data_IF_942448610079
#
_entry.id   IF_942448610079
#
_cell.length_a   1.000
_cell.length_b   1.000
_cell.length_c   1.000
_cell.angle_alpha   90.00
_cell.angle_beta   90.00
_cell.angle_gamma   90.00
#
_symmetry.space_group_name_H-M   'P 1'
#
loop_
_entity.id
_entity.type
_entity.pdbx_description
1 polymer ?
#
# COMPACT_ATOMS: atom_id res chain seq x y z
N UNK A 1 11.42 17.18 -1.32
CA UNK A 1 10.64 16.53 -1.44
C UNK A 1 8.87 17.08 -1.04
N UNK A 2 8.16 17.02 -2.23
CA UNK A 2 6.74 17.65 -1.70
C UNK A 2 5.29 17.37 -1.23
N UNK A 3 5.56 15.80 -1.48
CA UNK A 3 5.00 14.69 -1.51
C UNK A 3 5.54 13.93 -0.24
N UNK A 4 4.26 12.99 0.12
CA UNK A 4 4.03 12.20 1.23
C UNK A 4 5.07 10.96 0.59
N UNK A 5 5.29 9.82 1.69
CA UNK A 5 5.76 8.52 0.98
C UNK A 5 4.72 7.95 2.00
N UNK A 6 4.45 6.87 0.67
CA UNK A 6 3.47 5.63 1.53
C UNK A 6 3.80 4.29 1.51
N UNK A 7 3.67 3.79 2.79
CA UNK A 7 3.85 2.18 3.24
C UNK A 7 2.87 2.20 4.27
N UNK A 8 1.79 1.12 4.54
CA UNK A 8 1.32 0.93 5.36
C UNK A 8 1.42 -0.74 5.65
N UNK A 9 2.49 -1.72 5.23
CA UNK A 9 2.71 -2.88 5.24
C UNK A 9 4.00 -3.56 5.98
N UNK A 10 4.93 -2.16 6.57
CA UNK A 10 6.22 -2.44 6.55
C UNK A 10 6.57 -1.36 8.30
N UNK A 11 6.51 -2.30 9.47
CA UNK A 11 6.87 -1.59 10.87
C UNK A 11 8.00 -2.34 11.18
N UNK A 12 8.61 -1.41 12.37
CA UNK A 12 9.36 -1.73 12.77
C UNK A 12 8.94 -2.98 13.90
N UNK A 13 9.95 -3.39 13.61
CA UNK A 13 9.80 -5.00 14.90
C UNK A 13 9.54 -4.86 16.26
N UNK A 14 10.76 -3.97 16.88
CA UNK A 14 10.75 -3.52 18.32
C UNK A 14 9.22 -3.00 18.68
N UNK A 15 8.83 -1.84 18.12
CA UNK A 15 7.73 -0.89 18.77
C UNK A 15 6.43 -1.01 17.79
N UNK A 16 6.60 -2.18 17.23
CA UNK A 16 5.28 -2.38 16.48
C UNK A 16 5.46 -1.21 15.54
N UNK A 17 5.71 0.27 15.80
CA UNK A 17 4.99 1.34 14.65
C UNK A 17 5.42 1.35 13.01
N UNK A 18 5.20 1.90 12.36
CA UNK A 18 5.56 2.74 11.03
C UNK A 18 6.82 2.62 11.20
N UNK A 19 7.25 2.38 10.16
CA UNK A 19 8.63 3.27 9.85
C UNK A 19 9.14 4.75 10.35
N UNK A 20 10.10 5.49 10.62
CA UNK A 20 10.22 6.62 9.91
C UNK A 20 9.71 7.68 8.75
N UNK A 21 9.28 8.50 8.89
CA UNK A 21 8.24 9.38 7.86
C UNK A 21 8.34 9.05 6.35
N UNK A 22 7.60 7.73 6.61
CA UNK A 22 6.16 7.06 5.48
C UNK A 22 4.61 7.17 6.56
N UNK A 23 4.00 7.11 6.09
CA UNK A 23 2.39 6.90 6.30
C UNK A 23 1.51 6.00 6.00
N UNK A 24 1.10 4.84 6.47
CA UNK A 24 0.16 4.36 5.94
C UNK A 24 -1.10 4.49 4.74
N UNK A 25 -1.16 5.38 4.50
CA UNK A 25 -2.26 6.12 3.50
C UNK A 25 -2.06 7.93 4.15
N UNK A 26 -2.51 8.17 2.91
CA UNK A 26 -3.29 9.49 3.11
C UNK A 26 -4.50 10.04 2.23
N UNK A 27 -5.05 10.92 2.56
CA UNK A 27 -6.12 11.60 1.60
C UNK A 27 -6.18 12.85 1.68
N UNK A 28 -6.62 13.08 -0.27
CA UNK A 28 -6.83 14.25 -0.23
C UNK A 28 -7.96 14.34 -1.65
N UNK A 29 -8.30 16.04 -1.26
CA UNK A 29 -9.60 16.26 -1.82
C UNK A 29 -8.83 16.77 -3.28
N UNK A 30 -9.88 16.26 -4.46
CA UNK A 30 -9.56 16.61 -6.09
C UNK A 30 -11.04 17.07 -6.91
N UNK A 31 -11.47 18.11 -6.96
CA UNK A 31 -12.79 18.72 -7.97
C UNK A 31 -13.49 18.14 -6.74
N UNK A 32 -14.01 18.67 -5.38
CA UNK A 32 -14.35 18.13 -3.95
C UNK A 32 -14.81 16.59 -3.86
N UNK A 33 -14.24 15.36 -4.68
CA UNK A 33 -13.96 14.68 -4.67
C UNK A 33 -12.75 14.42 -3.13
N UNK A 34 -13.15 13.13 -2.42
CA UNK A 34 -12.23 12.47 -1.37
C UNK A 34 -11.10 11.42 -1.98
N UNK A 35 -10.01 11.75 -2.00
CA UNK A 35 -9.38 10.60 -2.62
C UNK A 35 -8.81 9.68 -1.43
N UNK A 36 -8.81 8.52 -1.50
CA UNK A 36 -7.65 7.90 -0.22
C UNK A 36 -7.01 6.85 -0.77
N UNK A 37 -5.77 7.23 -0.31
CA UNK A 37 -4.46 6.21 -0.85
C UNK A 37 -3.46 5.71 -0.16
N UNK A 38 -4.21 4.40 -0.49
CA UNK A 38 -3.15 2.84 0.69
C UNK A 38 -2.03 2.80 0.32
N UNK A 39 -0.61 2.76 0.15
CA UNK A 39 0.42 2.38 0.07
C UNK A 39 0.60 1.15 0.71
N UNK A 40 1.13 0.02 -0.54
CA UNK A 40 1.68 -1.18 -0.08
C UNK A 40 2.86 -1.35 -0.76
N UNK A 41 4.12 -2.47 0.02
CA UNK A 41 4.81 -3.25 -0.45
C UNK A 41 5.15 -4.65 -0.68
N UNK A 42 6.30 -4.74 -1.39
CA UNK A 42 6.66 -6.28 -1.88
C UNK A 42 6.99 -6.59 0.11
N UNK A 43 6.51 -7.84 0.03
CA UNK A 43 7.41 -8.65 1.01
C UNK A 43 9.13 -9.67 0.20
N UNK A 44 9.23 -9.28 -0.18
CA UNK A 44 10.55 -9.67 -0.84
C UNK A 44 11.60 -9.65 -0.09
N UNK A 45 12.03 -8.44 0.05
CA UNK A 45 13.27 -7.67 1.20
C UNK A 45 13.11 -9.11 2.47
N UNK A 46 12.12 -8.95 2.95
CA UNK A 46 11.94 -9.99 4.12
C UNK A 46 12.35 -11.52 4.05
N UNK A 47 11.42 -11.97 2.79
CA UNK A 47 11.60 -13.11 2.07
C UNK A 47 12.87 -13.64 1.94
N UNK A 48 13.73 -12.73 0.96
CA UNK A 48 15.17 -12.96 0.86
C UNK A 48 16.11 -12.79 1.99
N UNK A 49 15.68 -12.55 3.33
CA UNK A 49 16.49 -12.13 4.27
C UNK A 49 17.88 -11.29 4.07
N UNK A 50 17.05 -10.12 3.43
CA UNK A 50 18.13 -8.71 3.45
C UNK A 50 18.31 -7.88 4.85
N UNK A 51 20.08 -7.84 5.13
CA UNK A 51 20.67 -7.09 6.56
C UNK A 51 19.40 -6.04 6.66
N UNK A 52 19.50 -5.15 5.85
CA UNK A 52 19.26 -4.13 5.81
C UNK A 52 17.56 -3.56 6.68
N UNK A 53 16.92 -4.70 6.58
CA UNK A 53 15.71 -5.16 7.01
C UNK A 53 15.29 -5.62 8.10
N UNK A 54 16.79 -6.19 8.39
CA UNK A 54 16.40 -7.32 9.64
C UNK A 54 15.72 -6.73 10.83
N UNK A 55 15.31 -5.98 10.61
CA UNK A 55 14.64 -5.36 12.54
C UNK A 55 13.00 -4.48 11.86
N UNK A 56 12.79 -5.03 10.26
CA UNK A 56 11.18 -4.75 9.86
C UNK A 56 10.60 -6.03 10.34
N UNK A 57 9.17 -6.14 10.16
CA UNK A 57 8.17 -6.83 9.70
C UNK A 57 7.35 -6.55 8.87
N UNK A 58 7.09 -7.64 7.30
CA UNK A 58 6.71 -7.20 6.83
C UNK A 58 4.91 -7.60 6.54
N UNK A 59 3.86 -6.93 6.33
CA UNK A 59 2.72 -6.98 6.72
C UNK A 59 2.32 -7.73 5.52
N UNK A 60 1.62 -9.03 5.14
CA UNK A 60 0.63 -9.57 4.10
C UNK A 60 -0.19 -8.53 3.42
N UNK A 61 0.48 -8.34 1.70
CA UNK A 61 -0.37 -6.57 1.36
C UNK A 61 -2.27 -6.80 1.54
N UNK A 62 -2.42 -7.71 1.04
CA UNK A 62 -3.92 -8.43 1.80
C UNK A 62 -5.08 -7.83 2.83
N UNK A 63 -3.83 -8.74 3.74
CA UNK A 63 -3.87 -8.26 4.97
C UNK A 63 -3.93 -6.61 5.83
N UNK A 64 -2.99 -6.53 5.60
CA UNK A 64 -2.61 -5.11 5.70
C UNK A 64 -3.61 -3.68 4.93
N UNK A 65 -4.13 -3.96 3.93
CA UNK A 65 -5.23 -3.81 3.40
C UNK A 65 -6.01 -3.95 3.93
N UNK A 66 -7.21 -4.99 4.27
CA UNK A 66 -8.02 -5.05 5.29
C UNK A 66 -8.00 -4.70 6.65
N UNK A 67 -6.97 -4.16 7.01
CA UNK A 67 -6.94 -3.46 8.30
C UNK A 67 -6.99 -2.04 7.96
N UNK A 68 -6.31 -1.53 7.10
CA UNK A 68 -6.26 -0.11 6.89
C UNK A 68 -7.98 0.43 6.11
N UNK A 69 -8.62 -0.47 5.44
CA UNK A 69 -9.37 0.13 4.41
C UNK A 69 -10.69 0.54 4.94
N UNK A 70 -11.07 0.04 6.04
CA UNK A 70 -12.04 0.46 7.04
C UNK A 70 -12.06 2.31 7.33
N UNK A 71 -11.45 2.52 8.04
CA UNK A 71 -10.63 3.96 8.57
C UNK A 71 -10.24 4.82 6.87
N UNK A 72 -10.07 4.47 5.99
CA UNK A 72 -9.94 5.14 5.28
C UNK A 72 -10.93 5.49 4.16
N UNK A 73 -11.66 4.38 4.10
CA UNK A 73 -12.90 4.67 3.57
C UNK A 73 -14.07 5.17 4.24
N UNK A 74 -13.66 5.49 5.43
CA UNK A 74 -14.78 6.82 6.35
C UNK A 74 -14.33 7.96 5.63
N UNK A 75 -13.10 8.01 5.50
CA UNK A 75 -12.51 9.62 4.80
C UNK A 75 -12.35 9.68 3.40
N UNK A 76 -12.92 9.18 2.94
CA UNK A 76 -12.65 9.07 1.21
C UNK A 76 -13.89 8.61 0.80
N UNK A 77 -14.31 9.15 -0.56
CA UNK A 77 -15.38 8.56 -1.76
C UNK A 77 -15.13 7.48 -2.66
N UNK A 78 -13.29 7.80 -2.98
CA UNK A 78 -12.77 6.81 -3.69
C UNK A 78 -11.57 6.47 -2.96
N UNK A 79 -11.52 5.19 -3.04
CA UNK A 79 -9.89 4.28 -2.23
C UNK A 79 -9.17 3.94 -3.43
N UNK A 80 -7.61 4.42 -3.54
CA UNK A 80 -7.15 4.00 -4.44
C UNK A 80 -5.58 3.29 -3.67
N UNK A 81 -5.51 1.80 -4.20
CA UNK A 81 -3.94 1.62 -3.49
C UNK A 81 -2.87 1.53 -4.60
N UNK A 82 -1.85 2.19 -3.85
CA UNK A 82 -0.34 2.86 -4.45
C UNK A 82 0.60 1.49 -4.09
N UNK A 83 0.38 0.59 -4.83
CA UNK A 83 1.26 -0.74 -4.70
C UNK A 83 2.36 -1.21 -5.77
N UNK A 84 3.52 -1.89 -4.58
CA UNK A 84 4.92 -1.81 -5.14
C UNK A 84 4.66 -3.85 -4.98
N UNK A 85 4.03 -4.51 -4.58
CA UNK A 85 3.42 -5.63 -4.48
C UNK A 85 4.20 -6.73 -5.19
N UNK A 86 4.03 -6.18 -6.56
CA UNK A 86 4.15 -7.16 -8.01
C UNK A 86 2.54 -7.52 -8.57
N UNK A 87 2.94 -7.73 -9.53
CA UNK A 87 1.27 -7.59 -9.96
C UNK A 87 0.28 -8.72 -9.66
N UNK A 88 0.91 -10.04 -9.49
CA UNK A 88 -0.19 -11.18 -9.48
C UNK A 88 -0.74 -10.92 -7.87
N UNK A 89 -0.08 -10.27 -6.95
CA UNK A 89 -0.34 -9.47 -5.62
C UNK A 89 -1.52 -8.41 -5.82
N UNK A 90 -1.45 -7.22 -6.57
CA UNK A 90 -1.76 -6.56 -7.07
C UNK A 90 -3.15 -6.60 -7.11
N UNK A 91 -3.49 -7.68 -8.29
CA UNK A 91 -4.71 -8.10 -9.21
C UNK A 91 -5.37 -9.02 -7.66
N UNK A 92 -4.96 -9.35 -6.83
CA UNK A 92 -5.89 -9.78 -5.16
C UNK A 92 -6.12 -8.25 -4.63
N UNK A 93 -5.22 -7.83 -4.60
CA UNK A 93 -5.76 -6.23 -4.19
C UNK A 93 -6.92 -5.41 -4.70
N UNK A 94 -7.13 -5.74 -6.08
CA UNK A 94 -7.94 -5.19 -7.05
C UNK A 94 -9.35 -6.08 -6.30
N UNK A 95 -8.95 -7.02 -5.96
CA UNK A 95 -10.32 -7.83 -5.58
C UNK A 95 -10.82 -7.92 -4.16
N UNK A 96 -10.59 -7.04 -3.34
CA UNK A 96 -10.97 -6.35 -2.32
C UNK A 96 -12.01 -5.23 -2.18
N UNK A 97 -12.95 -5.64 -1.47
CA UNK A 97 -14.28 -4.67 -1.40
C UNK A 97 -14.20 -3.33 -1.16
N UNK A 98 -14.56 -2.51 -1.63
CA UNK A 98 -13.97 -0.88 -1.30
C UNK A 98 -12.49 -0.39 -2.01
N UNK A 99 -12.04 -1.38 -2.25
CA UNK A 99 -10.94 -1.05 -3.64
C UNK A 99 -12.03 -0.59 -4.95
N UNK A 100 -11.47 1.13 -5.16
CA UNK A 100 -11.58 1.45 -6.78
C UNK A 100 -10.51 1.33 -7.58
N UNK A 101 -9.48 1.40 -6.96
CA UNK A 101 -8.05 0.98 -8.20
C UNK A 101 -6.90 0.22 -7.59
N UNK A 102 -6.13 -0.04 -8.18
CA UNK A 102 -4.38 -0.42 -7.69
C UNK A 102 -3.81 0.12 -8.66
N UNK A 103 -2.76 1.10 -8.06
CA UNK A 103 -1.72 1.36 -9.22
C UNK A 103 -0.29 0.62 -8.87
N UNK A 104 -0.74 0.00 -9.61
CA UNK A 104 0.73 -1.10 -9.48
C UNK A 104 2.23 -0.78 -10.26
N UNK A 105 3.05 -1.75 -9.55
CA UNK A 105 4.49 -1.73 -9.84
C UNK A 105 5.46 -3.16 -9.34
N UNK A 106 6.77 -2.91 -9.33
CA UNK A 106 7.64 -4.21 -9.15
C UNK A 106 7.92 -5.06 -10.13
N UNK A 107 6.82 -5.51 -10.99
CA UNK A 107 7.10 -6.71 -11.91
C UNK A 107 7.77 -6.14 -13.23
N UNK A 108 7.47 -4.94 -13.37
CA UNK A 108 7.74 -3.97 -14.48
C UNK A 108 6.81 -4.32 -16.32
N UNK A 109 5.49 -4.99 -15.50
CA UNK A 109 4.70 -5.59 -16.70
C UNK A 109 4.19 -4.28 -17.19
N UNK A 110 4.37 -4.15 -18.81
CA UNK A 110 3.20 -3.45 -19.29
C UNK A 110 1.84 -3.30 -19.32
N UNK A 111 1.14 -2.82 -19.58
CA UNK A 111 -0.65 -3.13 -19.14
C UNK A 111 -1.36 -1.26 -19.88
N UNK A 112 -1.39 -1.92 -21.08
CA UNK A 112 -1.70 -0.40 -21.68
C UNK A 112 -3.16 -0.37 -21.84
N UNK A 113 -4.30 -1.26 -20.81
CA UNK A 113 -5.76 -1.50 -20.73
C UNK A 113 -5.99 -2.03 -19.73
N UNK A 114 -6.71 -1.37 -18.51
CA UNK A 114 -6.56 -1.58 -17.36
C UNK A 114 -7.25 -2.90 -16.94
N UNK A 115 -7.05 -3.93 -16.10
CA UNK A 115 -7.83 -4.72 -16.06
C UNK A 115 -8.10 -5.58 -15.08
#
# INVERSE_FOLDING_TARGET
>A
MNFPILTGNVIDRETGKYIQNVKPWNSFAFNGVKVGMIGLTSMKPEIRGWDDVADLDFIEPVEALNALLPEVSEKSDVNIVLSHAGNPVDHKLAQVPGVSAVIGADTHKVIETPV
#
